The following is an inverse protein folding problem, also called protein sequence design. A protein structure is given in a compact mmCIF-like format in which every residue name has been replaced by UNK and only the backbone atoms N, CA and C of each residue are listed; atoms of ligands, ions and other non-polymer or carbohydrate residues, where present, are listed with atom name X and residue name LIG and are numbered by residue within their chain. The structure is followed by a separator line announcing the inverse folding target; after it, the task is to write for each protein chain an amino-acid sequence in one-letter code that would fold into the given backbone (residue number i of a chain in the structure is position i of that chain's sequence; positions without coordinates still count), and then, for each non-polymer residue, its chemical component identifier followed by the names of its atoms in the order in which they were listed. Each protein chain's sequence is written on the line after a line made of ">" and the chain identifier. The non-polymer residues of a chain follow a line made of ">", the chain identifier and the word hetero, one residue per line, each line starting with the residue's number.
data_IF_476526578795
#
_entry.id   IF_476526578795
#
_cell.length_a   1.000
_cell.length_b   1.000
_cell.length_c   1.000
_cell.angle_alpha   90.00
_cell.angle_beta   90.00
_cell.angle_gamma   90.00
#
_symmetry.space_group_name_H-M   'P 1'
#
loop_
_entity.id
_entity.type
_entity.pdbx_description
1 polymer ?
#
# COMPACT_ATOMS: atom_id res chain seq x y z
N UNK A 1 -18.17 25.06 -19.67
CA UNK A 1 -17.04 24.31 -19.68
C UNK A 1 -16.66 23.51 -18.59
N UNK A 2 -16.66 22.16 -18.80
CA UNK A 2 -16.69 21.53 -17.82
C UNK A 2 -14.95 21.23 -17.67
N UNK A 3 -14.50 21.55 -16.33
CA UNK A 3 -13.04 21.27 -15.88
C UNK A 3 -12.23 20.19 -16.49
N UNK A 4 -11.31 20.30 -17.15
CA UNK A 4 -10.82 18.98 -17.37
C UNK A 4 -10.48 18.46 -16.22
N UNK A 5 -10.50 17.24 -15.41
CA UNK A 5 -9.30 17.30 -14.31
C UNK A 5 -8.03 17.41 -14.59
N UNK A 6 -7.07 18.18 -13.93
CA UNK A 6 -5.95 18.05 -14.02
C UNK A 6 -5.25 16.79 -13.96
N UNK A 7 -4.27 16.05 -14.87
CA UNK A 7 -3.75 14.92 -14.88
C UNK A 7 -3.37 14.22 -13.59
N UNK A 8 -4.22 13.18 -13.12
CA UNK A 8 -4.12 12.53 -11.76
C UNK A 8 -2.50 11.66 -12.02
N UNK A 9 -1.88 12.20 -11.13
CA UNK A 9 -0.77 11.31 -10.74
C UNK A 9 -1.28 9.65 -10.46
N UNK A 10 -1.05 8.97 -11.84
CA UNK A 10 -1.06 7.67 -11.25
C UNK A 10 -0.45 6.83 -10.76
N UNK A 11 -0.63 6.38 -9.26
CA UNK A 11 0.18 5.41 -8.17
C UNK A 11 0.25 4.43 -8.14
N UNK A 12 -0.90 3.57 -8.34
CA UNK A 12 -0.65 2.03 -9.01
C UNK A 12 -1.93 1.81 -9.66
N UNK A 13 -1.75 0.46 -9.72
CA UNK A 13 -3.22 0.18 -11.01
C UNK A 13 -3.10 -1.38 -10.90
N UNK A 14 -4.18 -2.20 -10.05
CA UNK A 14 -4.69 -3.31 -9.57
C UNK A 14 -5.51 -4.17 -10.56
N UNK A 15 -5.93 -5.49 -11.05
CA UNK A 15 -7.08 -6.17 -11.03
C UNK A 15 -7.47 -6.66 -10.10
N UNK A 16 -9.10 -6.63 -9.77
CA UNK A 16 -9.52 -6.65 -8.49
C UNK A 16 -10.79 -7.50 -8.82
N UNK A 17 -11.24 -8.54 -9.02
CA UNK A 17 -12.49 -9.51 -9.38
C UNK A 17 -12.73 -9.34 -10.78
N UNK A 18 -13.72 -8.78 -10.92
CA UNK A 18 -14.90 -8.07 -12.08
C UNK A 18 -14.15 -6.20 -12.63
N UNK A 19 -13.35 -6.00 -11.96
CA UNK A 19 -12.80 -4.71 -11.78
C UNK A 19 -11.29 -4.09 -12.02
N UNK A 20 -11.18 -3.34 -12.76
CA UNK A 20 -9.78 -2.17 -12.54
C UNK A 20 -9.79 -1.47 -11.66
N UNK A 21 -8.78 -1.50 -10.83
CA UNK A 21 -8.82 -0.53 -10.03
C UNK A 21 -7.40 0.70 -10.04
N UNK A 22 -7.42 2.00 -9.55
CA UNK A 22 -6.59 2.65 -9.94
C UNK A 22 -6.62 3.51 -9.15
N UNK A 23 -5.00 3.78 -8.34
CA UNK A 23 -4.80 4.71 -7.61
C UNK A 23 -4.18 6.14 -7.57
N UNK A 24 -4.74 7.28 -7.54
CA UNK A 24 -4.07 8.22 -8.25
C UNK A 24 -4.00 9.81 -7.22
N UNK A 25 -3.76 10.55 -7.49
CA UNK A 25 -3.28 11.88 -7.25
C UNK A 25 -3.87 12.97 -7.72
N UNK A 26 -4.81 13.93 -7.68
CA UNK A 26 -5.41 15.10 -7.64
C UNK A 26 -5.46 16.76 -7.34
N UNK A 27 -5.49 17.54 -7.89
CA UNK A 27 -4.78 18.68 -7.63
C UNK A 27 -5.65 19.53 -6.47
N UNK A 28 -6.88 18.48 -5.74
CA UNK A 28 -8.07 19.38 -5.20
C UNK A 28 -7.29 19.15 -3.64
N UNK A 29 -8.70 19.56 -3.17
CA UNK A 29 -8.60 19.67 -1.37
C UNK A 29 -8.43 17.35 -0.48
N UNK A 30 -9.06 17.30 -1.68
CA UNK A 30 -9.64 15.78 -1.92
C UNK A 30 -8.46 15.18 -3.03
N UNK A 31 -6.66 14.87 -2.28
CA UNK A 31 -6.41 15.00 -3.44
C UNK A 31 -6.18 13.33 -3.94
N UNK A 32 -6.57 12.76 -2.96
CA UNK A 32 -6.65 10.91 -2.96
C UNK A 32 -7.63 10.81 -3.56
N UNK A 33 -7.57 9.74 -4.47
CA UNK A 33 -8.90 9.27 -5.58
C UNK A 33 -8.06 7.64 -5.78
N UNK A 34 -9.63 6.98 -5.51
CA UNK A 34 -9.58 5.46 -6.65
C UNK A 34 -10.48 5.75 -7.32
N UNK A 35 -9.83 5.18 -8.28
CA UNK A 35 -10.89 5.07 -9.72
C UNK A 35 -10.62 3.40 -9.68
N UNK A 36 -12.25 3.28 -10.49
CA UNK A 36 -12.69 2.02 -10.33
C UNK A 36 -13.28 1.53 -11.85
N UNK A 37 -12.75 0.72 -12.69
CA UNK A 37 -13.08 0.44 -14.08
C UNK A 37 -13.94 -1.06 -14.05
N UNK A 38 -14.99 -1.11 -14.00
CA UNK A 38 -15.63 -2.27 -14.66
C UNK A 38 -15.00 -3.35 -15.82
N UNK A 39 -15.11 -4.59 -15.40
CA UNK A 39 -14.67 -5.61 -16.55
C UNK A 39 -16.14 -5.61 -17.55
N UNK A 40 -15.82 -6.20 -19.13
CA UNK A 40 -14.68 -6.12 -19.70
C UNK A 40 -14.22 -4.78 -20.33
N UNK A 41 -13.34 -3.96 -20.05
CA UNK A 41 -13.02 -2.81 -20.71
C UNK A 41 -13.69 -2.42 -21.97
N UNK A 42 -14.17 -1.01 -21.83
CA UNK A 42 -14.86 -0.79 -23.58
C UNK A 42 -14.15 0.32 -23.64
N UNK A 43 -14.16 1.12 -25.01
CA UNK A 43 -14.31 1.98 -25.15
C UNK A 43 -15.12 3.30 -24.52
N UNK A 44 -14.62 4.51 -23.98
CA UNK A 44 -15.71 5.09 -23.81
C UNK A 44 -16.21 5.34 -22.43
N UNK A 45 -15.95 4.04 -21.71
CA UNK A 45 -16.30 4.34 -20.23
C UNK A 45 -15.81 5.23 -19.36
N UNK A 46 -16.36 5.41 -18.39
CA UNK A 46 -15.11 6.39 -17.24
C UNK A 46 -15.38 5.80 -16.31
N UNK A 47 -14.20 6.05 -15.75
CA UNK A 47 -14.39 5.23 -14.44
C UNK A 47 -15.22 5.95 -13.22
N UNK A 48 -15.57 5.05 -12.03
CA UNK A 48 -16.20 5.41 -10.93
C UNK A 48 -15.08 6.86 -10.24
N UNK A 49 -15.56 7.62 -9.63
CA UNK A 49 -13.97 7.90 -8.92
C UNK A 49 -14.56 8.36 -7.53
N UNK A 50 -13.58 7.54 -6.58
CA UNK A 50 -13.74 7.62 -5.22
C UNK A 50 -12.80 8.69 -4.96
N UNK A 51 -13.47 9.47 -3.86
CA UNK A 51 -12.03 10.72 -2.41
C UNK A 51 -12.04 9.99 -1.40
N UNK A 52 -10.59 9.65 -1.28
CA UNK A 52 -9.89 8.94 0.29
C UNK A 52 -9.95 10.17 1.13
N UNK A 53 -10.25 9.73 2.57
CA UNK A 53 -9.43 10.42 3.84
C UNK A 53 -8.76 9.32 4.57
N UNK A 54 -7.74 9.60 5.11
CA UNK A 54 -6.88 8.09 5.58
C UNK A 54 -6.23 8.87 7.21
N UNK A 55 -6.70 8.22 8.33
CA UNK A 55 -5.63 8.65 9.76
C UNK A 55 -4.11 8.44 9.65
N UNK A 56 -3.73 9.45 9.54
CA UNK A 56 -2.06 9.42 9.47
C UNK A 56 -1.51 9.00 11.05
N UNK A 57 -1.25 7.87 10.96
CA UNK A 57 -0.85 7.59 12.67
C UNK A 57 0.02 8.28 13.20
N UNK A 58 1.33 8.40 12.46
CA UNK A 58 2.30 8.82 13.21
C UNK A 58 2.08 10.59 13.71
N UNK A 59 1.21 10.98 12.71
CA UNK A 59 0.75 12.80 13.52
C UNK A 59 -0.73 12.88 14.09
N UNK A 60 -1.31 11.52 14.03
CA UNK A 60 -2.56 11.81 14.86
C UNK A 60 -3.98 12.66 14.28
N UNK A 61 -3.70 12.51 12.78
CA UNK A 61 -4.76 13.22 12.23
C UNK A 61 -4.98 12.61 10.99
N UNK A 62 -6.64 13.29 10.16
CA UNK A 62 -7.14 12.77 9.13
C UNK A 62 -6.62 13.55 8.07
N UNK A 63 -6.16 12.65 7.50
CA UNK A 63 -5.18 13.28 6.00
C UNK A 63 -6.57 13.17 4.76
N UNK A 64 -6.38 13.78 3.85
CA UNK A 64 -7.24 14.16 2.27
C UNK A 64 -6.21 14.04 1.31
N UNK A 65 -5.66 14.52 1.31
CA UNK A 65 -3.79 14.64 0.47
C UNK A 65 -2.91 13.86 0.00
N UNK A 66 -3.07 13.11 0.80
CA UNK A 66 -2.51 11.72 1.10
C UNK A 66 -2.05 10.85 -0.15
N UNK A 67 -2.12 10.25 -1.24
CA UNK A 67 -1.98 9.54 -1.72
C UNK A 67 -1.74 8.49 -1.77
N UNK A 68 -2.71 7.07 -1.89
CA UNK A 68 -2.25 5.51 -1.86
C UNK A 68 -0.91 5.46 -2.76
N UNK A 69 0.14 4.71 -2.11
CA UNK A 69 1.41 5.03 -3.22
C UNK A 69 1.26 3.31 -3.56
N UNK A 70 0.67 2.27 -2.80
CA UNK A 70 0.24 0.91 -3.18
C UNK A 70 -0.43 0.91 -2.53
N UNK A 71 -0.85 -0.52 -3.41
CA UNK A 71 -2.84 -1.18 -2.63
C UNK A 71 -2.89 -2.38 -3.16
N UNK A 72 -3.59 -3.20 -2.61
CA UNK A 72 -4.08 -4.76 -3.04
C UNK A 72 -5.96 -4.71 -2.80
N UNK A 73 -6.90 -5.16 -3.68
CA UNK A 73 -7.79 -5.67 -3.32
C UNK A 73 -7.64 -6.69 -2.49
N UNK A 74 -8.66 -6.99 -1.49
CA UNK A 74 -8.63 -8.02 -0.41
C UNK A 74 -10.59 -8.31 -0.46
N UNK A 75 -10.65 -9.63 -0.44
CA UNK A 75 -12.08 -9.55 0.57
C UNK A 75 -11.98 -10.15 1.69
N UNK A 76 -12.93 -9.74 2.95
CA UNK A 76 -12.75 -10.01 4.13
C UNK A 76 -14.61 -9.81 4.28
N UNK A 77 -14.84 -11.04 5.49
CA UNK A 77 -15.91 -11.22 5.82
C UNK A 77 -17.32 -11.01 4.34
N UNK A 78 -16.85 -11.20 3.69
CA UNK A 78 -17.80 -11.14 2.22
C UNK A 78 -17.69 -9.76 1.91
N UNK A 79 -16.91 -8.79 2.24
CA UNK A 79 -16.90 -7.41 1.54
C UNK A 79 -15.50 -7.00 1.01
N UNK A 80 -15.49 -6.31 -0.05
CA UNK A 80 -14.04 -6.00 -1.27
C UNK A 80 -13.45 -4.52 -0.02
N UNK A 81 -12.62 -4.53 0.44
CA UNK A 81 -11.71 -3.90 0.30
C UNK A 81 -10.63 -3.14 -0.62
N UNK A 82 -10.02 -2.40 -0.82
CA UNK A 82 -8.98 -1.54 -0.96
C UNK A 82 -7.74 -1.71 0.73
N UNK A 83 -6.91 -2.41 0.06
CA UNK A 83 -5.57 -2.24 1.74
C UNK A 83 -4.73 -1.45 1.19
N UNK A 84 -4.55 -0.32 1.32
CA UNK A 84 -3.36 0.98 0.84
C UNK A 84 -2.55 1.49 1.63
N UNK A 85 -1.18 1.57 1.38
CA UNK A 85 0.12 1.92 1.90
C UNK A 85 0.13 3.60 1.66
N UNK A 86 0.39 4.21 2.23
CA UNK A 86 0.24 5.65 2.22
C UNK A 86 2.01 6.27 2.50
N UNK A 87 2.40 7.43 1.82
CA UNK A 87 3.58 8.20 2.39
C UNK A 87 3.61 7.80 4.21
N UNK A 88 4.96 7.61 4.58
CA UNK A 88 4.94 7.36 6.11
C UNK A 88 4.13 6.47 6.74
N UNK A 89 3.87 5.57 5.86
CA UNK A 89 3.45 4.23 5.78
C UNK A 89 2.44 3.62 7.09
N UNK A 90 1.60 4.29 6.97
CA UNK A 90 -0.22 3.75 7.81
C UNK A 90 0.10 2.76 6.87
N UNK A 91 -0.95 1.61 6.93
CA UNK A 91 -1.48 0.48 6.03
C UNK A 91 -3.22 0.61 6.73
N UNK A 92 -3.85 0.94 5.07
CA UNK A 92 -5.28 1.25 6.27
C UNK A 92 -6.22 0.69 5.11
N UNK A 93 -7.40 -0.07 4.83
CA UNK A 93 -8.55 -0.40 4.32
C UNK A 93 -9.80 0.46 4.47
N UNK A 94 -10.76 0.41 3.09
CA UNK A 94 -11.19 1.29 2.84
C UNK A 94 -12.33 0.14 2.03
N UNK A 95 -13.68 0.49 2.52
CA UNK A 95 -14.58 -0.16 1.93
C UNK A 95 -14.82 -0.08 0.92
N UNK A 96 -15.29 -0.64 -0.30
CA UNK A 96 -15.69 -0.51 -1.80
C UNK A 96 -16.81 -1.39 -2.42
N UNK A 97 -17.31 -1.84 -1.61
CA UNK A 97 -18.68 -2.43 -1.91
C UNK A 97 -19.66 -1.03 -1.80
N UNK A 98 -21.05 -1.56 -3.00
CA UNK A 98 -21.73 -0.55 -2.74
C UNK A 98 -21.74 0.96 -2.77
N UNK A 99 -20.28 1.97 -3.24
CA UNK A 99 -19.95 3.15 -3.07
C UNK A 99 -20.74 3.76 -4.58
N UNK A 100 -21.32 4.66 -4.07
CA UNK A 100 -22.08 5.61 -5.21
C UNK A 100 -21.04 6.70 -5.81
N UNK A 101 -20.91 7.09 -7.16
CA UNK A 101 -20.29 7.61 -7.51
C UNK A 101 -19.80 8.86 -7.18
N UNK A 102 -18.74 9.21 -6.96
CA UNK A 102 -17.79 10.37 -5.89
C UNK A 102 -18.52 10.70 -4.30
N UNK A 103 -18.35 8.88 -3.92
CA UNK A 103 -18.29 8.91 -2.35
C UNK A 103 -17.09 9.52 -2.01
N UNK A 104 -17.58 9.68 -0.73
CA UNK A 104 -16.46 10.22 0.00
C UNK A 104 -15.71 8.67 1.07
N UNK A 105 -14.75 8.17 1.24
CA UNK A 105 -14.37 7.21 1.84
C UNK A 105 -13.64 7.17 2.81
N UNK A 106 -13.85 6.97 3.68
CA UNK A 106 -12.90 7.09 5.20
C UNK A 106 -12.45 6.02 5.63
N UNK A 107 -10.64 5.91 5.23
CA UNK A 107 -10.17 4.65 5.91
C UNK A 107 -9.75 4.58 7.29
N UNK A 108 -9.79 3.14 7.42
CA UNK A 108 -8.95 2.66 8.80
C UNK A 108 -7.86 2.02 9.13
N UNK A 109 -6.98 2.90 9.50
CA UNK A 109 -6.00 2.60 9.56
C UNK A 109 -5.48 1.28 10.88
N UNK A 110 -4.73 -0.02 10.44
CA UNK A 110 -4.40 -0.71 10.92
C UNK A 110 -3.27 -1.07 11.61
N UNK A 111 -1.81 -1.08 10.66
CA UNK A 111 -0.66 -0.68 10.92
C UNK A 111 -0.29 0.47 10.71
N UNK A 112 0.97 0.51 11.67
CA UNK A 112 2.08 2.00 11.46
C UNK A 112 3.35 1.21 11.42
N UNK A 113 4.06 1.64 10.20
CA UNK A 113 5.02 0.78 10.07
C UNK A 113 6.74 1.82 10.45
N UNK A 114 6.17 3.18 10.88
CA UNK A 114 7.18 4.17 10.95
C UNK A 114 7.25 5.36 10.13
N UNK A 115 7.87 6.45 10.81
CA UNK A 115 7.96 7.67 9.84
C UNK A 115 9.20 7.69 8.48
N UNK A 116 8.49 7.85 7.67
CA UNK A 116 10.36 8.47 6.71
C UNK A 116 10.11 7.37 5.40
N UNK A 117 8.69 6.51 4.80
CA UNK A 117 9.05 5.75 4.29
C UNK A 117 7.86 6.06 2.95
N UNK A 118 8.21 5.64 1.66
CA UNK A 118 7.60 5.59 0.37
C UNK A 118 7.54 4.35 -0.09
N UNK A 119 6.49 3.62 -0.11
CA UNK A 119 5.74 3.10 -0.57
C UNK A 119 5.95 2.27 -1.71
N UNK A 120 6.48 1.22 -2.72
CA UNK A 120 6.68 0.95 -3.77
C UNK A 120 5.40 0.02 -4.42
N UNK A 121 5.44 -1.04 -3.81
CA UNK A 121 4.68 -1.73 -3.96
C UNK A 121 3.74 -2.33 -2.94
N UNK A 122 2.84 -3.31 -3.24
CA UNK A 122 2.11 -4.31 -2.08
C UNK A 122 1.48 -5.79 -2.48
N UNK A 123 1.61 -6.69 -2.22
CA UNK A 123 1.07 -7.69 -2.42
C UNK A 123 1.09 -9.12 -1.68
N UNK A 124 0.14 -9.83 -1.52
CA UNK A 124 -0.37 -11.23 -0.57
C UNK A 124 1.00 -12.53 -0.86
N UNK A 125 1.37 -12.87 0.13
CA UNK A 125 1.78 -14.06 -0.05
C UNK A 125 1.40 -15.14 0.89
N UNK A 126 1.38 -16.53 1.59
CA UNK A 126 1.15 -17.27 2.09
C UNK A 126 2.10 -18.22 2.22
N UNK A 127 2.43 -18.50 3.57
CA UNK A 127 3.62 -19.20 4.09
C UNK A 127 3.33 -19.45 5.72
N UNK A 128 3.83 -21.03 5.66
CA UNK A 128 3.61 -21.24 7.56
C UNK A 128 1.93 -21.01 7.94
N UNK A 129 1.15 -21.75 7.08
CA UNK A 129 -0.59 -21.17 7.87
C UNK A 129 -0.41 -19.86 7.99
N UNK A 130 0.36 -19.08 7.57
CA UNK A 130 -0.18 -17.01 7.63
C UNK A 130 -0.52 -16.79 6.22
N UNK A 131 -1.42 -15.64 6.21
CA UNK A 131 -1.73 -14.61 5.24
C UNK A 131 -0.66 -13.70 5.66
N UNK A 132 0.49 -13.29 4.55
CA UNK A 132 1.39 -12.13 4.54
C UNK A 132 1.01 -11.06 4.12
N UNK A 133 0.81 -10.05 4.13
CA UNK A 133 0.94 -8.33 3.27
C UNK A 133 2.17 -8.11 3.40
N UNK A 134 3.23 -8.07 2.32
CA UNK A 134 4.14 -7.76 1.94
C UNK A 134 3.73 -6.00 1.55
N UNK A 135 5.07 -5.55 1.74
CA UNK A 135 4.86 -3.60 1.54
C UNK A 135 6.50 -3.23 1.49
N UNK A 136 7.19 -2.97 -0.19
CA UNK A 136 8.39 -2.81 0.00
C UNK A 136 8.65 -1.09 -0.07
N UNK A 137 9.61 -0.46 0.32
CA UNK A 137 9.72 1.07 0.46
C UNK A 137 10.99 1.51 0.60
N UNK A 138 10.89 2.59 -0.04
CA UNK A 138 12.04 3.62 -0.13
C UNK A 138 11.98 4.72 1.11
N UNK A 139 13.11 4.52 2.04
CA UNK A 139 13.59 5.40 3.08
C UNK A 139 14.06 6.60 2.96
N UNK A 140 13.58 7.88 2.91
CA UNK A 140 14.21 8.58 2.32
C UNK A 140 15.11 9.65 3.75
N UNK A 141 15.11 9.12 4.66
CA UNK A 141 15.68 9.40 5.72
C UNK A 141 16.60 8.46 6.37
N UNK A 142 17.08 7.27 5.54
CA UNK A 142 17.81 6.15 5.80
C UNK A 142 18.99 6.74 6.39
N UNK A 143 20.11 7.46 5.93
CA UNK A 143 21.05 7.77 6.47
C UNK A 143 21.02 8.41 7.99
N UNK A 144 20.38 8.77 8.43
CA UNK A 144 20.05 9.63 10.16
C UNK A 144 19.26 8.04 10.88
N UNK A 145 18.34 7.48 9.98
CA UNK A 145 17.61 6.45 10.61
C UNK A 145 17.70 4.68 9.78
N UNK A 146 19.05 3.99 9.88
CA UNK A 146 18.59 2.71 8.97
C UNK A 146 18.02 2.10 9.40
N UNK A 147 17.29 1.20 8.42
CA UNK A 147 16.56 -0.55 8.08
C UNK A 147 17.21 -0.87 7.54
N UNK A 148 18.31 -1.70 7.64
CA UNK A 148 19.77 -2.67 6.91
C UNK A 148 20.42 -1.74 6.39
N UNK A 149 20.79 -2.31 5.02
CA UNK A 149 22.22 -1.59 4.85
C UNK A 149 21.81 -0.78 3.33
N UNK A 150 20.43 -0.79 3.49
CA UNK A 150 20.02 0.20 1.99
C UNK A 150 18.94 1.16 2.21
N UNK A 151 18.44 2.27 1.54
CA UNK A 151 17.55 2.99 2.10
C UNK A 151 16.50 2.22 1.63
N UNK A 152 16.26 1.11 0.24
CA UNK A 152 14.87 0.44 0.16
C UNK A 152 15.45 -1.06 0.78
N UNK A 153 13.65 -1.17 1.71
CA UNK A 153 13.79 -2.24 2.11
C UNK A 153 12.13 -2.72 1.74
N UNK A 154 12.05 -3.68 3.00
CA UNK A 154 10.39 -3.92 3.09
C UNK A 154 10.19 -4.54 4.41
N UNK A 155 8.86 -5.05 4.96
CA UNK A 155 8.72 -5.76 5.65
C UNK A 155 7.20 -6.63 5.48
N UNK A 156 7.17 -8.02 5.88
CA UNK A 156 5.65 -8.53 5.64
C UNK A 156 5.00 -7.92 7.61
N UNK A 157 3.79 -8.36 7.12
CA UNK A 157 2.07 -7.87 8.32
C UNK A 157 1.67 -8.95 7.83
N UNK A 158 1.55 -9.74 9.11
CA UNK A 158 0.51 -10.36 9.00
C UNK A 158 -0.95 -9.62 9.09
N UNK A 159 -1.79 -10.90 7.92
CA UNK A 159 -3.25 -10.19 7.28
C UNK A 159 -4.58 -10.37 8.18
N UNK A 160 -4.10 -10.88 9.25
CA UNK A 160 -4.88 -10.91 10.78
C UNK A 160 -4.75 -9.53 11.13
N UNK A 161 -4.03 -8.42 11.12
CA UNK A 161 -4.12 -6.80 11.56
C UNK A 161 -5.78 -6.25 10.55
N UNK A 162 -5.72 -7.05 9.73
CA UNK A 162 -6.84 -5.70 9.06
C UNK A 162 -7.86 -6.19 10.02
N UNK A 163 -8.03 -7.00 10.46
CA UNK A 163 -9.47 -7.40 11.67
C UNK A 163 -9.14 -7.01 12.92
N UNK A 164 -7.90 -5.94 13.11
CA UNK A 164 -7.29 -5.61 14.17
C UNK A 164 -8.46 -5.02 15.12
N UNK A 165 -9.12 -4.79 16.18
CA UNK A 165 -9.90 -3.94 17.22
C UNK A 165 -9.31 -2.40 17.12
N UNK A 166 -7.99 -2.40 17.63
CA UNK A 166 -7.16 -0.84 18.10
C UNK A 166 -6.77 -0.74 16.57
N UNK A 167 -7.30 0.44 16.00
CA UNK A 167 -7.27 0.96 14.66
C UNK A 167 -6.54 2.57 14.69
N UNK A 168 -6.45 2.85 14.13
CA UNK A 168 -6.26 4.25 13.82
C UNK A 168 -4.94 4.83 15.03
N UNK A 169 -5.82 5.84 15.75
CA UNK A 169 -4.56 6.19 17.23
C UNK A 169 -3.54 4.84 17.75
N UNK A 170 -4.69 3.89 17.66
CA UNK A 170 -4.10 3.03 18.67
C UNK A 170 -3.76 2.07 17.93
N UNK A 171 -3.78 1.86 16.24
CA UNK A 171 -3.19 1.14 15.29
C UNK A 171 -1.57 0.65 15.69
N UNK A 172 -1.53 -0.58 15.58
CA UNK A 172 -0.25 -1.45 15.63
C UNK A 172 0.63 -0.86 14.97
N UNK A 173 2.02 -0.62 15.64
CA UNK A 173 3.01 0.11 15.54
C UNK A 173 4.24 -0.84 15.58
N UNK A 174 5.02 -0.84 13.95
CA UNK A 174 5.98 -1.39 14.18
C UNK A 174 7.22 -1.03 15.00
N UNK A 175 7.98 -1.84 15.57
CA UNK A 175 9.41 -1.27 16.50
C UNK A 175 9.96 -0.90 15.54
N UNK A 176 10.35 0.70 15.31
CA UNK A 176 11.11 1.12 14.76
C UNK A 176 12.61 0.74 14.62
N UNK A 177 13.46 0.49 15.75
CA UNK A 177 14.16 0.26 16.40
C UNK A 177 14.92 -1.71 15.76
N UNK A 178 13.84 -2.17 15.61
CA UNK A 178 14.06 -3.69 16.32
C UNK A 178 13.37 -4.34 14.22
N UNK A 179 14.25 -5.39 13.72
CA UNK A 179 13.79 -6.30 12.85
C UNK A 179 12.20 -6.93 12.81
N UNK A 180 12.32 -7.63 14.09
CA UNK A 180 10.69 -7.95 14.39
C UNK A 180 10.11 -7.27 15.67
N UNK A 181 8.70 -7.09 15.39
CA UNK A 181 7.77 -6.68 16.34
C UNK A 181 6.64 -5.14 16.03
N UNK A 182 5.68 -5.79 16.30
CA UNK A 182 5.12 -6.42 17.21
C UNK A 182 4.79 -7.79 16.78
N UNK A 183 4.58 -8.76 17.08
CA UNK A 183 4.42 -10.36 16.80
C UNK A 183 3.55 -10.41 15.50
N UNK A 184 4.16 -10.85 14.37
CA UNK A 184 3.26 -10.60 12.67
C UNK A 184 3.89 -9.33 12.27
N UNK A 185 4.90 -8.92 12.45
CA UNK A 185 5.42 -7.94 11.92
C UNK A 185 7.13 -7.77 11.72
N UNK A 186 7.65 -7.59 10.83
CA UNK A 186 8.82 -8.17 10.48
C UNK A 186 9.46 -7.51 9.31
N UNK A 187 10.86 -6.66 9.42
CA UNK A 187 11.26 -6.71 8.29
C UNK A 187 12.08 -7.89 7.32
N UNK A 188 12.10 -7.62 6.16
CA UNK A 188 12.25 -8.94 5.25
C UNK A 188 13.67 -8.73 4.64
N UNK A 189 14.98 -9.79 5.32
CA UNK A 189 16.27 -9.01 4.95
C UNK A 189 16.08 -9.19 2.99
N UNK A 190 15.86 -10.23 2.65
CA UNK A 190 15.35 -10.59 0.99
C UNK A 190 14.96 -9.38 0.44
N UNK A 191 14.60 -8.23 1.12
CA UNK A 191 14.27 -6.97 0.63
C UNK A 191 15.07 -5.77 0.22
N UNK A 192 16.23 -5.76 0.98
CA UNK A 192 17.43 -4.70 0.67
C UNK A 192 17.91 -4.69 -0.18
N UNK A 193 17.79 -3.19 -0.70
CA UNK A 193 18.15 -2.71 -1.77
C UNK A 193 17.08 -3.26 -3.18
N UNK A 194 16.02 -3.47 -3.03
CA UNK A 194 15.06 -3.51 -3.49
C UNK A 194 13.74 -2.43 -3.73
N UNK A 195 14.81 -1.59 -5.40
CA UNK A 195 13.91 -0.71 -5.56
C UNK A 195 12.19 -1.24 -6.23
N UNK A 196 12.88 -2.27 -6.99
CA UNK A 196 10.99 -2.17 -7.57
C UNK A 196 10.90 -4.06 -7.57
N UNK A 197 9.73 -4.73 -6.61
CA UNK A 197 9.21 -5.95 -7.15
C UNK A 197 8.01 -6.13 -7.62
N UNK A 198 8.11 -7.34 -8.21
CA UNK A 198 6.49 -7.77 -8.69
C UNK A 198 6.55 -9.38 -7.91
N UNK A 199 5.60 -9.51 -7.94
CA UNK A 199 5.40 -11.23 -7.29
C UNK A 199 4.31 -11.87 -8.91
N UNK A 200 5.41 -13.25 -9.22
CA UNK A 200 5.12 -14.50 -10.26
C UNK A 200 4.22 -15.61 -10.03
N UNK A 201 4.58 -15.99 -8.55
CA UNK A 201 4.04 -16.90 -7.93
C UNK A 201 3.73 -16.75 -6.68
N UNK A 202 3.08 -17.08 -5.10
CA UNK A 202 3.16 -17.27 -4.12
C UNK A 202 4.18 -16.60 -3.27
N UNK A 203 5.07 -17.03 -3.15
CA UNK A 203 6.41 -16.38 -2.18
C UNK A 203 7.29 -16.40 -3.37
N UNK A 204 7.49 -16.29 -4.60
CA UNK A 204 8.51 -15.91 -5.66
C UNK A 204 8.25 -14.99 -6.00
N UNK A 205 8.90 -13.93 -6.41
CA UNK A 205 9.12 -12.72 -6.58
C UNK A 205 10.18 -12.09 -7.63
N UNK A 206 9.88 -11.32 -8.37
CA UNK A 206 11.07 -10.86 -9.50
C UNK A 206 11.78 -9.47 -8.57
N UNK A 207 12.75 -8.83 -8.73
CA UNK A 207 13.35 -8.04 -7.89
C UNK A 207 14.35 -7.15 -8.68
N UNK A 208 14.39 -5.99 -8.55
CA UNK A 208 15.31 -4.16 -9.27
C UNK A 208 15.92 -4.52 -8.33
N UNK A 209 17.18 -4.84 -7.64
CA UNK A 209 17.96 -4.32 -6.95
C UNK A 209 19.73 -3.36 -7.07
N UNK A 210 19.35 -2.65 -5.89
CA UNK A 210 19.65 -1.75 -6.24
C UNK A 210 21.39 -1.75 -5.37
N UNK A 211 22.52 -1.97 -5.96
CA UNK A 211 23.70 -2.34 -5.38
C UNK A 211 24.65 -1.54 -5.40
N UNK A 212 24.81 -0.64 -4.67
CA UNK A 212 25.51 0.49 -5.43
C UNK A 212 25.77 1.53 -6.36
N UNK A 213 24.81 2.08 -6.87
CA UNK A 213 24.28 2.36 -8.06
C UNK A 213 23.88 1.00 -8.97
N UNK A 214 24.17 0.32 -9.09
CA UNK A 214 24.04 -0.97 -9.91
C UNK A 214 22.99 -1.54 -10.13
N UNK A 215 22.16 -1.74 -10.82
CA UNK A 215 20.74 -2.30 -11.02
C UNK A 215 20.97 -4.04 -11.31
N UNK A 216 20.11 -4.37 -10.99
CA UNK A 216 20.22 -6.11 -11.15
C UNK A 216 18.76 -6.81 -11.37
N UNK A 217 18.23 -6.83 -12.37
CA UNK A 217 16.82 -8.00 -11.86
C UNK A 217 17.01 -9.55 -11.59
N UNK A 218 16.57 -9.74 -10.95
CA UNK A 218 16.72 -10.92 -10.40
C UNK A 218 15.26 -11.77 -9.75
N UNK A 219 15.39 -12.68 -9.72
CA UNK A 219 14.49 -13.52 -8.77
C UNK A 219 15.08 -13.85 -7.46
N UNK A 220 13.88 -13.50 -6.52
CA UNK A 220 13.81 -14.16 -5.15
C UNK A 220 12.93 -14.68 -4.77
N UNK A 221 13.26 -15.44 -3.33
CA UNK A 221 12.12 -16.26 -2.53
C UNK A 221 11.91 -15.16 -1.08
N UNK A 222 10.46 -15.11 -0.78
CA UNK A 222 10.00 -14.81 0.60
C UNK A 222 10.28 -15.62 1.50
N UNK A 223 10.90 -15.40 2.82
CA UNK A 223 10.53 -16.39 4.03
C UNK A 223 9.29 -16.34 4.24
#
# INVERSE_FOLDING_TARGET
>A
MTARPKSAKVTGVKLAGSRVLAAGQSGREFASKIYSIPLPLEHGNSAAVYSTETFHVAHGRWETRAPIQSFIPVKEKGKTYIVGSFNCTPIAKFPVDGLEKGAKIKGTSVVELGSGNRPVDMFIYKKGGKDWLVTNTDRFHHKRRPIGPSQYWGCRVDMKYLGAKETNEKAARRTVKKKKGPEGMEVIDVLFGVKHIDQFANDKVVVLRDTKGKLSLEPAVLP
#
